data_IF_146092787422
#
_entry.id   IF_146092787422
#
_cell.length_a   1.000
_cell.length_b   1.000
_cell.length_c   1.000
_cell.angle_alpha   90.00
_cell.angle_beta   90.00
_cell.angle_gamma   90.00
#
_symmetry.space_group_name_H-M   'P 1'
#
loop_
_entity.id
_entity.type
_entity.pdbx_description
1 polymer ?
#
# COMPACT_ATOMS: atom_id res chain seq x y z
N UNK A 1 3.61 -23.33 -18.85
CA UNK A 1 2.97 -24.33 -17.64
C UNK A 1 4.61 -24.58 -16.47
N UNK A 2 5.43 -24.54 -17.19
CA UNK A 2 6.92 -24.61 -16.45
C UNK A 2 7.33 -23.86 -15.92
N UNK A 3 7.01 -22.57 -15.74
CA UNK A 3 7.21 -20.82 -15.68
C UNK A 3 7.18 -20.61 -14.28
N UNK A 4 5.85 -21.30 -13.30
CA UNK A 4 5.76 -21.27 -12.40
C UNK A 4 5.70 -21.80 -11.32
N UNK A 5 6.33 -23.18 -11.07
CA UNK A 5 6.62 -24.31 -10.68
C UNK A 5 7.71 -23.48 -9.19
N UNK A 6 8.67 -22.99 -9.62
CA UNK A 6 9.43 -22.27 -8.70
C UNK A 6 8.41 -21.47 -7.64
N UNK A 7 7.33 -20.96 -8.06
CA UNK A 7 6.45 -20.33 -6.80
C UNK A 7 5.74 -21.14 -6.26
N UNK A 8 4.48 -22.09 -6.92
CA UNK A 8 3.69 -22.48 -6.97
C UNK A 8 3.75 -24.11 -6.44
N UNK A 9 4.95 -24.82 -6.94
CA UNK A 9 4.69 -26.05 -7.13
C UNK A 9 6.23 -26.72 -6.21
N UNK A 10 6.42 -25.97 -4.71
CA UNK A 10 6.70 -26.44 -3.60
C UNK A 10 6.38 -27.69 -3.17
N UNK A 11 6.90 -28.73 -2.82
CA UNK A 11 7.01 -29.93 -1.96
C UNK A 11 5.94 -29.37 -0.53
N UNK A 12 6.48 -28.57 0.14
CA UNK A 12 6.17 -27.97 1.04
C UNK A 12 5.76 -26.03 1.16
N UNK A 13 5.12 -25.57 1.91
CA UNK A 13 4.43 -24.61 1.60
C UNK A 13 5.17 -24.28 3.59
N UNK A 14 5.95 -23.16 3.70
CA UNK A 14 6.59 -22.84 5.05
C UNK A 14 6.50 -21.47 5.50
N UNK A 15 5.31 -20.68 5.36
CA UNK A 15 4.86 -20.17 5.53
C UNK A 15 3.87 -20.10 6.62
N UNK A 16 4.79 -20.12 7.98
CA UNK A 16 4.19 -20.30 9.07
C UNK A 16 4.01 -18.74 9.95
N UNK A 17 2.58 -18.73 10.41
CA UNK A 17 2.30 -17.51 11.23
C UNK A 17 1.70 -17.45 12.58
N UNK A 18 2.35 -18.67 13.41
CA UNK A 18 2.12 -19.50 14.78
C UNK A 18 3.09 -18.65 15.16
N UNK A 19 4.41 -18.57 14.99
CA UNK A 19 5.88 -18.43 15.67
C UNK A 19 6.07 -16.66 15.72
N UNK A 20 5.72 -15.89 14.96
CA UNK A 20 5.89 -14.67 14.92
C UNK A 20 4.91 -13.79 14.62
N UNK A 21 4.58 -12.41 15.01
CA UNK A 21 3.67 -11.36 15.15
C UNK A 21 4.31 -10.25 13.98
N UNK A 22 5.31 -10.45 13.31
CA UNK A 22 5.26 -9.28 12.36
C UNK A 22 6.41 -10.47 10.72
N UNK A 23 5.28 -10.19 9.71
CA UNK A 23 5.87 -10.46 8.47
C UNK A 23 6.15 -10.09 7.82
N UNK A 24 7.33 -10.06 6.92
CA UNK A 24 7.44 -8.84 5.35
C UNK A 24 7.70 -10.35 4.30
N UNK A 25 6.62 -9.75 3.00
CA UNK A 25 6.92 -10.34 2.22
C UNK A 25 7.58 -9.94 1.21
N UNK A 26 8.44 -9.76 0.91
CA UNK A 26 9.33 -9.01 -0.49
C UNK A 26 8.84 -9.49 -2.08
N UNK A 27 8.46 -8.39 -2.20
CA UNK A 27 6.99 -8.43 -3.74
C UNK A 27 7.77 -7.65 -4.67
N UNK A 28 8.92 -7.36 -4.36
CA UNK A 28 9.64 -6.17 -5.83
C UNK A 28 9.91 -6.92 -7.09
N UNK A 29 10.45 -8.05 -6.69
CA UNK A 29 10.91 -8.87 -8.11
C UNK A 29 9.82 -10.24 -8.60
N UNK A 30 8.04 -9.34 -8.03
CA UNK A 30 7.44 -10.45 -8.98
C UNK A 30 6.04 -9.19 -9.32
N UNK A 31 6.17 -8.07 -8.80
CA UNK A 31 5.30 -7.46 -8.64
C UNK A 31 5.23 -6.99 -10.32
N UNK A 32 6.41 -6.55 -10.72
CA UNK A 32 6.79 -6.59 -12.03
C UNK A 32 6.48 -7.75 -13.13
N UNK A 33 6.42 -9.04 -12.72
CA UNK A 33 5.90 -10.15 -13.73
C UNK A 33 4.12 -10.24 -13.54
N UNK A 34 3.99 -10.01 -14.64
CA UNK A 34 2.01 -10.29 -15.08
C UNK A 34 1.74 -11.46 -14.64
N UNK A 35 2.57 -12.49 -14.96
CA UNK A 35 1.94 -13.83 -14.87
C UNK A 35 1.84 -14.40 -13.46
N UNK A 36 2.56 -14.07 -12.90
CA UNK A 36 2.54 -14.29 -11.19
C UNK A 36 2.21 -13.70 -10.20
N UNK A 37 1.99 -12.20 -10.86
CA UNK A 37 1.75 -11.10 -10.10
C UNK A 37 0.24 -11.68 -9.16
N UNK A 38 -1.25 -11.71 -10.08
CA UNK A 38 -2.22 -12.38 -10.10
C UNK A 38 -2.01 -13.07 -8.89
N UNK A 39 -2.15 -14.89 -9.44
CA UNK A 39 -1.92 -15.91 -8.42
C UNK A 39 -0.95 -15.79 -7.02
N UNK A 40 0.28 -14.80 -6.77
CA UNK A 40 0.42 -14.96 -5.98
C UNK A 40 0.53 -14.12 -4.85
N UNK A 41 0.02 -12.91 -5.00
CA UNK A 41 -0.66 -12.25 -3.93
C UNK A 41 -2.31 -12.31 -3.67
N UNK A 42 -3.11 -13.25 -4.74
CA UNK A 42 -4.01 -14.19 -4.50
C UNK A 42 -4.05 -14.61 -3.32
N UNK A 43 -3.05 -15.64 -3.45
CA UNK A 43 -2.38 -16.73 -2.36
C UNK A 43 -1.97 -16.21 -0.96
N UNK A 44 -1.17 -15.22 -1.32
CA UNK A 44 -0.57 -14.27 -0.13
C UNK A 44 -2.09 -13.41 0.75
N UNK A 45 -3.08 -12.78 0.28
CA UNK A 45 -3.81 -12.79 0.99
C UNK A 45 -5.20 -13.90 1.44
N UNK A 46 -5.55 -14.58 0.59
CA UNK A 46 -5.82 -16.01 1.44
C UNK A 46 -5.29 -16.31 2.57
N UNK A 47 -4.11 -16.71 2.80
CA UNK A 47 -3.20 -16.84 4.07
C UNK A 47 -3.01 -16.17 4.89
N UNK A 48 -3.05 -14.65 4.56
CA UNK A 48 -3.50 -13.69 5.36
C UNK A 48 -4.85 -13.53 6.10
N UNK A 49 -5.85 -13.70 5.43
CA UNK A 49 -6.85 -14.31 5.55
C UNK A 49 -7.38 -15.32 6.68
N UNK A 50 -6.59 -16.32 6.58
CA UNK A 50 -6.69 -17.60 7.57
C UNK A 50 -6.34 -17.16 9.13
N UNK A 51 -5.62 -15.58 9.22
CA UNK A 51 -5.12 -15.58 10.30
C UNK A 51 -6.10 -14.08 10.96
N UNK A 52 -6.90 -13.92 10.16
CA UNK A 52 -7.68 -12.89 10.72
C UNK A 52 -8.72 -13.29 11.69
N UNK A 53 -8.57 -13.54 12.46
CA UNK A 53 -9.11 -14.18 14.24
C UNK A 53 -9.69 -12.98 15.13
N UNK A 54 -9.79 -11.98 14.38
CA UNK A 54 -10.37 -10.72 15.94
C UNK A 54 -9.47 -10.18 16.40
N UNK A 55 -8.09 -10.51 16.49
CA UNK A 55 -6.91 -9.71 16.95
C UNK A 55 -6.50 -8.81 15.80
N UNK A 56 -6.15 -7.70 16.53
CA UNK A 56 -5.27 -7.00 16.15
C UNK A 56 -4.48 -6.60 14.76
N UNK A 57 -4.67 -6.33 13.87
CA UNK A 57 -4.01 -6.95 12.85
C UNK A 57 -3.46 -5.22 12.43
N UNK A 58 -2.02 -5.53 11.53
CA UNK A 58 -2.03 -3.97 10.55
C UNK A 58 -1.44 -4.80 9.47
N UNK A 59 -1.87 -4.33 8.06
CA UNK A 59 -0.79 -4.66 6.76
C UNK A 59 -0.64 -3.24 6.08
N UNK A 60 0.76 -3.99 5.83
CA UNK A 60 1.67 -2.64 5.14
C UNK A 60 2.03 -3.10 3.52
N UNK A 61 1.64 -2.13 2.82
CA UNK A 61 1.70 -2.50 1.75
C UNK A 61 2.29 -1.23 0.72
N UNK A 62 3.56 -1.33 0.84
CA UNK A 62 4.45 -0.18 0.22
C UNK A 62 4.44 -0.14 -1.21
N UNK A 63 4.57 0.60 -1.89
CA UNK A 63 4.44 0.99 -3.40
C UNK A 63 3.09 0.10 -4.02
N UNK A 64 1.68 0.42 -2.99
CA UNK A 64 0.21 -0.71 -3.27
C UNK A 64 0.01 0.10 -4.60
N UNK A 65 0.05 1.40 -5.49
CA UNK A 65 -0.47 1.18 -6.36
C UNK A 65 0.04 0.57 -7.68
N UNK A 66 1.26 -0.16 -7.95
CA UNK A 66 1.41 -1.53 -8.58
C UNK A 66 0.61 -2.19 -8.71
N UNK A 67 -0.15 -2.80 -7.30
CA UNK A 67 -0.91 -4.11 -7.08
C UNK A 67 -2.42 -3.81 -7.71
N UNK A 68 -2.60 -2.21 -7.31
CA UNK A 68 -3.84 -1.26 -8.81
C UNK A 68 -3.83 -1.59 -9.89
N UNK A 69 -2.77 -2.25 -10.59
CA UNK A 69 -2.66 -2.68 -11.72
C UNK A 69 -3.16 -3.62 -11.93
N UNK A 70 -3.94 -4.85 -11.25
CA UNK A 70 -4.58 -6.13 -11.54
C UNK A 70 -6.15 -5.64 -11.10
N UNK A 71 -7.21 -5.65 -11.89
CA UNK A 71 -8.33 -5.65 -11.88
C UNK A 71 -8.73 -6.59 -10.81
N UNK A 72 -8.19 -7.44 -10.03
CA UNK A 72 -8.34 -8.57 -8.91
C UNK A 72 -7.99 -7.92 -8.07
N UNK A 73 -7.27 -7.33 -7.79
CA UNK A 73 -6.37 -6.71 -6.72
C UNK A 73 -7.42 -5.24 -6.58
N UNK A 74 -7.48 -4.23 -7.32
CA UNK A 74 -8.51 -3.33 -7.51
C UNK A 74 -9.27 -3.46 -6.81
N UNK A 75 -10.27 -4.59 -6.77
CA UNK A 75 -11.60 -5.10 -6.23
C UNK A 75 -11.63 -5.46 -5.23
N UNK A 76 -10.45 -6.09 -4.92
CA UNK A 76 -10.07 -6.81 -3.58
C UNK A 76 -9.36 -5.64 -2.27
N UNK A 77 -8.64 -4.45 -2.84
CA UNK A 77 -8.81 -3.55 -2.16
C UNK A 77 -9.72 -2.75 -1.85
N UNK A 78 -10.44 -2.51 -2.96
CA UNK A 78 -11.46 -1.91 -2.50
C UNK A 78 -13.07 -2.52 -1.44
N UNK A 79 -12.94 -3.05 -1.43
CA UNK A 79 -13.28 -4.26 -0.69
C UNK A 79 -12.76 -4.14 0.74
N UNK A 80 -11.35 -4.20 0.46
CA UNK A 80 -10.50 -4.36 2.09
C UNK A 80 -10.82 -2.98 2.85
N UNK A 81 -10.51 -2.12 2.32
CA UNK A 81 -10.36 -0.97 2.72
C UNK A 81 -12.13 -0.47 3.28
N UNK A 82 -13.19 -1.21 2.86
CA UNK A 82 -14.86 -0.98 3.56
C UNK A 82 -14.45 -1.97 4.77
N UNK A 83 -14.02 -3.18 4.94
CA UNK A 83 -14.17 -3.95 5.87
C UNK A 83 -13.14 -4.02 6.91
N UNK A 84 -11.70 -4.14 6.69
CA UNK A 84 -10.66 -4.44 7.63
C UNK A 84 -11.06 -3.90 8.82
N UNK A 85 -11.68 -2.67 9.31
CA UNK A 85 -11.64 -2.27 10.57
C UNK A 85 -13.33 -3.25 11.24
N UNK A 86 -13.92 -3.76 10.06
CA UNK A 86 -14.89 -4.64 11.26
C UNK A 86 -14.00 -5.75 11.81
N UNK A 87 -12.71 -6.28 10.91
CA UNK A 87 -11.98 -7.18 11.56
C UNK A 87 -10.81 -6.95 12.62
N UNK A 88 -10.98 -5.87 13.16
CA UNK A 88 -10.17 -4.94 14.21
C UNK A 88 -8.58 -4.84 13.09
N UNK A 89 -8.75 -4.55 12.41
CA UNK A 89 -7.75 -4.58 11.16
C UNK A 89 -7.29 -2.90 11.17
N UNK A 90 -6.01 -2.78 10.84
CA UNK A 90 -5.76 -1.79 9.25
C UNK A 90 -5.04 -1.60 8.59
N UNK A 91 -5.12 -0.92 7.51
CA UNK A 91 -4.56 -0.82 6.06
C UNK A 91 -3.95 0.50 6.03
N UNK A 92 -2.23 0.08 5.81
CA UNK A 92 -1.35 0.91 5.96
C UNK A 92 -0.68 0.59 3.92
N UNK A 93 -0.84 2.24 3.63
CA UNK A 93 -0.61 2.12 2.03
C UNK A 93 0.42 3.14 1.56
N UNK A 94 1.74 2.70 1.08
CA UNK A 94 2.60 3.60 1.17
C UNK A 94 2.99 4.04 -0.26
N UNK A 95 3.23 5.10 -0.88
CA UNK A 95 3.40 5.43 -1.92
C UNK A 95 4.26 6.58 -1.98
N UNK A 96 5.47 6.61 -3.65
CA UNK A 96 6.15 7.69 -3.57
C UNK A 96 5.28 8.86 -4.65
N UNK A 97 4.13 8.03 -5.28
CA UNK A 97 3.86 8.50 -6.12
C UNK A 97 1.96 9.22 -6.05
N UNK A 98 2.30 10.64 -5.11
CA UNK A 98 0.74 10.90 -5.01
C UNK A 98 -0.16 10.85 -6.51
N UNK A 99 0.70 11.17 -7.53
CA UNK A 99 -0.63 11.08 -9.07
C UNK A 99 -0.76 9.84 -9.00
N UNK A 100 -0.40 9.02 -9.02
CA UNK A 100 -0.50 7.49 -9.36
C UNK A 100 -1.80 6.79 -8.36
N UNK A 101 -1.71 6.99 -7.37
CA UNK A 101 -3.07 6.88 -6.07
C UNK A 101 -4.28 7.76 -6.91
N UNK A 102 -4.20 8.97 -6.94
CA UNK A 102 -5.43 9.37 -7.75
C UNK A 102 -5.95 8.92 -9.05
N UNK A 103 -4.81 8.50 -9.95
CA UNK A 103 -5.23 7.95 -11.27
C UNK A 103 -5.95 6.72 -10.60
N UNK A 104 -5.66 5.92 -10.28
CA UNK A 104 -5.89 4.49 -9.73
C UNK A 104 -7.74 4.39 -9.89
N UNK A 105 -8.11 3.55 -10.28
CA UNK A 105 -9.47 3.53 -10.51
C UNK A 105 -10.47 3.32 -8.92
N UNK A 106 -9.50 2.94 -7.74
CA UNK A 106 -10.26 3.37 -6.18
C UNK A 106 -9.76 4.58 -5.48
N UNK A 107 -8.57 5.57 -6.63
CA UNK A 107 -8.08 6.49 -5.69
C UNK A 107 -8.85 7.25 -4.97
N UNK A 108 -10.79 7.67 -5.79
CA UNK A 108 -11.39 8.26 -4.80
C UNK A 108 -11.82 7.09 -3.34
N UNK A 109 -12.05 6.17 -3.62
CA UNK A 109 -12.44 5.26 -2.44
C UNK A 109 -11.33 5.15 -1.76
N UNK A 110 -9.80 4.94 -1.98
CA UNK A 110 -8.69 5.43 -0.84
C UNK A 110 -8.67 7.18 -0.35
N UNK A 111 -9.45 8.03 -0.65
CA UNK A 111 -9.24 9.68 -0.16
C UNK A 111 -10.21 9.32 0.60
N UNK A 112 -11.41 8.99 0.52
CA UNK A 112 -12.52 9.09 1.09
C UNK A 112 -13.05 7.91 2.36
N UNK A 113 -11.98 6.84 2.89
CA UNK A 113 -12.21 6.13 3.33
C UNK A 113 -10.50 5.94 4.34
N UNK A 114 -9.86 7.12 3.41
CA UNK A 114 -8.28 6.71 4.81
C UNK A 114 -9.01 7.57 5.67
N UNK A 115 -9.29 7.46 7.07
CA UNK A 115 -9.29 8.06 8.33
C UNK A 115 -8.27 9.33 8.46
N UNK A 116 -6.98 8.56 8.00
CA UNK A 116 -5.50 9.19 8.04
C UNK A 116 -4.64 9.26 6.79
N UNK A 117 -4.26 10.29 6.66
CA UNK A 117 -3.09 10.26 5.38
C UNK A 117 -2.14 11.47 6.28
N UNK A 118 -1.18 10.52 6.22
CA UNK A 118 0.58 11.30 6.12
C UNK A 118 1.47 11.79 5.18
N UNK A 119 1.87 13.25 4.64
CA UNK A 119 2.07 14.05 3.70
C UNK A 119 3.69 13.84 4.74
N UNK A 120 4.71 13.48 3.64
CA UNK A 120 5.85 13.80 3.96
C UNK A 120 6.25 14.91 2.62
N UNK A 121 7.13 15.61 3.42
CA UNK A 121 7.98 16.70 2.08
C UNK A 121 8.46 16.61 1.10
N UNK A 122 7.42 17.16 -0.15
CA UNK A 122 7.64 16.96 -1.65
C UNK A 122 8.02 18.21 -2.54
N UNK A 123 9.04 18.67 -2.43
CA UNK A 123 9.63 20.06 -3.45
C UNK A 123 8.80 19.70 -4.93
N UNK A 124 8.50 18.56 -5.01
CA UNK A 124 8.02 18.82 -6.66
C UNK A 124 6.24 18.70 -6.42
N UNK A 125 5.61 18.61 -5.30
CA UNK A 125 4.58 18.59 -4.96
C UNK A 125 3.65 19.76 -6.11
N UNK A 126 2.62 18.54 -7.18
CA UNK A 126 1.64 19.21 -7.77
C UNK A 126 0.18 20.02 -7.32
N UNK A 127 0.37 21.20 -7.41
CA UNK A 127 -0.96 21.70 -6.78
C UNK A 127 -2.08 21.06 -6.96
N UNK A 128 -2.15 20.74 -8.11
CA UNK A 128 -3.46 19.59 -8.84
C UNK A 128 -3.81 18.28 -8.17
N UNK A 129 -2.75 17.72 -7.95
CA UNK A 129 -2.52 16.45 -7.08
C UNK A 129 -3.25 16.66 -5.79
N UNK A 130 -2.48 17.94 -5.09
CA UNK A 130 -2.34 17.90 -3.62
C UNK A 130 -3.36 18.09 -3.58
N UNK A 131 -4.14 19.81 -3.86
CA UNK A 131 -5.52 20.40 -3.30
C UNK A 131 -6.72 19.90 -4.16
N UNK A 132 -6.45 20.07 -4.81
CA UNK A 132 -8.02 19.22 -5.79
C UNK A 132 -7.84 17.74 -5.69
N UNK A 133 -7.15 16.53 -5.89
CA UNK A 133 -7.00 15.56 -5.79
C UNK A 133 -6.94 15.07 -4.19
N UNK A 134 -6.29 15.16 -3.30
CA UNK A 134 -6.24 14.73 -2.13
C UNK A 134 -7.35 16.02 -0.88
N UNK A 135 -7.46 16.89 -1.58
CA UNK A 135 -8.58 18.53 -0.97
C UNK A 135 -7.75 18.90 0.35
N UNK A 136 -6.44 18.50 0.05
CA UNK A 136 -5.59 19.60 1.01
C UNK A 136 -5.99 20.97 0.79
N UNK A 137 -5.59 21.85 1.91
CA UNK A 137 -5.92 23.13 1.99
C UNK A 137 -4.52 23.95 1.13
N UNK A 138 -4.93 24.53 0.38
CA UNK A 138 -3.53 25.73 0.63
C UNK A 138 -2.28 25.42 1.55
N UNK A 139 -2.62 26.46 2.53
CA UNK A 139 -1.68 26.01 3.75
C UNK A 139 -0.76 24.62 4.02
N UNK A 140 -2.04 23.60 4.25
CA UNK A 140 -1.13 22.29 4.07
C UNK A 140 -0.01 22.23 2.95
N UNK A 141 -0.32 22.02 1.16
CA UNK A 141 0.24 22.18 -0.04
C UNK A 141 1.40 22.78 0.24
N UNK A 142 1.41 24.04 0.80
CA UNK A 142 2.45 24.98 1.15
C UNK A 142 3.82 24.92 1.90
N UNK A 143 2.88 23.84 2.93
CA UNK A 143 4.05 22.98 4.33
C UNK A 143 4.58 21.88 3.53
N UNK A 144 4.00 21.12 2.82
CA UNK A 144 4.64 19.81 2.14
C UNK A 144 5.56 20.43 1.22
N UNK A 145 4.98 21.11 0.55
CA UNK A 145 5.86 21.75 -0.84
C UNK A 145 7.15 22.66 -0.33
N UNK A 146 7.33 23.66 0.56
CA UNK A 146 8.58 24.31 0.82
C UNK A 146 9.03 23.92 2.30
N UNK A 147 7.97 23.92 3.70
CA UNK A 147 8.25 24.46 4.47
C UNK A 147 8.80 22.96 5.40
N UNK A 148 8.18 22.12 4.99
CA UNK A 148 8.66 20.83 5.85
C UNK A 148 10.29 19.81 5.88
N UNK A 149 10.83 20.61 4.52
CA UNK A 149 12.08 20.59 4.18
C UNK A 149 12.91 20.74 5.57
N UNK A 150 13.64 19.52 6.06
CA UNK A 150 14.61 19.93 7.13
C UNK A 150 15.45 21.11 7.01
N UNK A 151 15.35 22.15 7.90
CA UNK A 151 16.12 23.14 8.06
C UNK A 151 17.93 22.87 8.57
N UNK A 152 18.24 22.02 7.46
CA UNK A 152 19.73 22.32 7.33
C UNK A 152 20.25 23.17 8.41
N UNK A 153 20.40 22.73 9.64
CA UNK A 153 21.22 23.48 11.39
C UNK A 153 22.55 23.76 10.35
N UNK A 154 23.03 24.61 9.85
CA UNK A 154 24.73 25.19 9.57
C UNK A 154 25.01 25.34 10.95
N UNK A 155 25.34 24.34 11.45
CA UNK A 155 25.97 24.15 12.54
C UNK A 155 27.72 24.04 12.20
N UNK A 156 28.68 24.90 11.89
CA UNK A 156 29.76 24.17 11.89
C UNK A 156 30.51 23.73 13.07
N UNK A 157 30.85 22.67 13.04
CA UNK A 157 31.75 22.07 13.59
C UNK A 157 32.99 22.42 13.87
#
# INVERSE_FOLDING_TARGET
MEHLAWVFDNETDDIDFSNNTMFGFDVTDFLDNAEIRTPLIMYLFHRISQIIDGRRMMIFMDEFWKLLLDEYFEDFAQNGLKTIRKLNGLMVFGTQSAKDVLKSAIGYSIIEQCATMVFMPNPKADWDDYVKGFKLTEREYQLIKTDMAPRLSSVPY
#
